data_IF_439551034020
#
_entry.id   IF_439551034020
#
_cell.length_a   1.000
_cell.length_b   1.000
_cell.length_c   1.000
_cell.angle_alpha   90.00
_cell.angle_beta   90.00
_cell.angle_gamma   90.00
#
_symmetry.space_group_name_H-M   'P 1'
#
loop_
_entity.id
_entity.type
_entity.pdbx_description
1 polymer ?
#
# COMPACT_ATOMS: atom_id res chain seq x y z
N UNK A 1 -4.64 -3.70 -21.73
CA UNK A 1 -3.42 -3.98 -21.48
C UNK A 1 -2.75 -2.69 -21.64
N UNK A 2 -2.46 -2.14 -20.38
CA UNK A 2 -1.21 -0.83 -20.82
C UNK A 2 -0.15 -1.06 -20.54
N UNK A 3 0.60 -0.10 -20.89
CA UNK A 3 2.20 -0.69 -20.62
C UNK A 3 2.80 0.86 -20.05
N UNK A 4 3.17 0.28 -18.66
CA UNK A 4 4.12 1.07 -17.78
C UNK A 4 5.47 1.28 -18.05
N UNK A 5 6.20 2.30 -18.57
CA UNK A 5 7.69 2.53 -18.58
C UNK A 5 8.14 3.28 -17.48
N UNK A 6 8.53 2.71 -16.51
CA UNK A 6 9.28 3.51 -15.53
C UNK A 6 10.82 3.03 -15.71
N UNK A 7 12.25 4.31 -15.44
CA UNK A 7 13.20 3.46 -15.18
C UNK A 7 13.01 2.95 -13.91
N UNK A 8 13.84 1.72 -14.00
CA UNK A 8 14.27 0.91 -12.75
C UNK A 8 15.99 1.28 -12.26
N UNK A 9 16.13 1.58 -11.44
CA UNK A 9 17.61 1.26 -10.60
C UNK A 9 18.30 0.38 -10.64
N UNK A 10 19.10 0.01 -11.05
CA UNK A 10 20.28 -1.22 -11.27
C UNK A 10 20.03 -2.51 -9.96
N UNK A 11 19.72 -2.09 -8.97
CA UNK A 11 19.05 -3.12 -8.08
C UNK A 11 17.87 -3.19 -7.52
N UNK A 12 16.92 -2.31 -7.93
CA UNK A 12 15.40 -3.16 -8.08
C UNK A 12 15.42 -4.37 -9.13
N UNK A 13 16.26 -3.82 -10.41
CA UNK A 13 16.24 -4.83 -11.85
C UNK A 13 17.25 -6.23 -11.39
N UNK A 14 17.80 -6.19 -10.52
CA UNK A 14 18.57 -7.69 -10.30
C UNK A 14 17.42 -8.09 -9.11
N UNK A 15 16.75 -7.46 -8.33
CA UNK A 15 15.93 -8.13 -7.01
C UNK A 15 14.47 -8.75 -8.28
N UNK A 16 14.40 -8.25 -9.40
CA UNK A 16 13.10 -8.70 -10.15
C UNK A 16 14.00 -9.87 -10.71
N UNK A 17 15.00 -9.54 -11.23
CA UNK A 17 16.00 -11.00 -11.83
C UNK A 17 15.57 -11.98 -10.90
N UNK A 18 16.26 -11.81 -9.58
CA UNK A 18 16.22 -13.50 -8.70
C UNK A 18 14.69 -14.03 -8.71
N UNK A 19 13.80 -12.60 -8.10
CA UNK A 19 12.87 -13.31 -7.80
C UNK A 19 12.18 -13.91 -9.06
N UNK A 20 11.93 -13.57 -9.90
CA UNK A 20 11.37 -14.01 -11.68
C UNK A 20 12.35 -15.48 -11.45
N UNK A 21 13.63 -15.37 -10.77
CA UNK A 21 14.44 -17.13 -11.17
C UNK A 21 13.36 -18.13 -10.52
N UNK A 22 13.83 -17.40 -8.98
CA UNK A 22 13.07 -18.33 -8.01
C UNK A 22 11.76 -18.67 -8.01
N UNK A 23 10.50 -17.89 -9.04
CA UNK A 23 9.04 -18.29 -9.26
C UNK A 23 9.09 -19.07 -10.55
N UNK A 24 9.76 -19.02 -10.43
CA UNK A 24 10.01 -19.80 -12.27
C UNK A 24 9.34 -18.77 -13.45
N UNK A 25 9.11 -17.55 -13.35
CA UNK A 25 7.87 -16.72 -13.72
C UNK A 25 9.23 -15.64 -15.07
N UNK A 26 8.14 -14.45 -15.23
CA UNK A 26 8.99 -13.73 -16.11
C UNK A 26 8.66 -12.32 -15.22
N UNK A 27 9.42 -11.72 -15.30
CA UNK A 27 9.78 -10.04 -14.55
C UNK A 27 8.40 -9.20 -14.72
N UNK A 28 7.35 -9.27 -15.64
CA UNK A 28 6.30 -8.82 -15.58
C UNK A 28 5.09 -9.19 -14.65
N UNK A 29 5.62 -10.31 -14.78
CA UNK A 29 4.41 -11.14 -14.13
C UNK A 29 4.50 -10.81 -12.32
N UNK A 30 5.98 -11.19 -12.18
CA UNK A 30 6.66 -10.50 -10.43
C UNK A 30 5.98 -9.00 -10.23
N UNK A 31 6.33 -8.11 -11.48
CA UNK A 31 6.01 -7.14 -11.56
C UNK A 31 4.48 -6.96 -10.84
N UNK A 32 3.72 -7.34 -11.58
CA UNK A 32 2.15 -7.32 -11.48
C UNK A 32 1.97 -7.53 -10.16
N UNK A 33 2.12 -8.82 -9.72
CA UNK A 33 2.01 -9.28 -8.59
C UNK A 33 2.60 -8.94 -7.13
N UNK A 34 3.78 -7.86 -7.38
CA UNK A 34 3.94 -6.77 -6.50
C UNK A 34 3.02 -5.42 -6.48
N UNK A 35 2.63 -5.33 -7.54
CA UNK A 35 1.84 -4.32 -7.39
C UNK A 35 0.68 -4.47 -6.82
N UNK A 36 0.00 -5.96 -7.09
CA UNK A 36 -1.19 -6.13 -6.45
C UNK A 36 -1.20 -6.04 -5.02
N UNK A 37 0.26 -6.77 -4.34
CA UNK A 37 0.35 -6.94 -3.17
C UNK A 37 0.52 -5.64 -2.27
N UNK A 38 1.05 -5.04 -2.82
CA UNK A 38 1.32 -3.14 -2.25
C UNK A 38 -0.05 -2.52 -1.91
N UNK A 39 -1.47 -3.09 -3.14
CA UNK A 39 -2.46 -2.67 -2.72
C UNK A 39 -3.17 -2.97 -1.72
N UNK A 40 -2.95 -4.58 -1.10
CA UNK A 40 -3.10 -5.26 -0.28
C UNK A 40 -2.67 -4.58 0.80
N UNK A 41 -1.14 -4.28 1.18
CA UNK A 41 -0.14 -4.00 2.03
C UNK A 41 -1.22 -2.46 2.47
N UNK A 42 -1.21 -1.46 1.80
CA UNK A 42 -2.13 -0.40 2.06
C UNK A 42 -3.27 -0.36 2.65
N UNK A 43 -4.26 -1.29 2.09
CA UNK A 43 -5.82 -1.44 2.23
C UNK A 43 -5.59 -2.05 4.70
N UNK A 44 -4.33 -2.91 4.66
CA UNK A 44 -4.52 -3.57 5.88
C UNK A 44 -3.78 -2.58 6.88
N UNK A 45 -2.85 -1.77 6.43
CA UNK A 45 -2.25 -0.09 7.01
C UNK A 45 -3.16 0.47 7.33
N UNK A 46 -4.89 0.93 6.42
CA UNK A 46 -5.65 1.28 6.57
C UNK A 46 -6.17 1.20 8.13
N UNK A 47 -6.99 0.27 7.91
CA UNK A 47 -7.69 -0.71 9.20
C UNK A 47 -6.55 -0.65 10.49
N UNK A 48 -5.25 -0.77 10.43
CA UNK A 48 -4.32 -0.68 11.71
C UNK A 48 -4.09 0.41 12.02
N UNK A 49 -4.50 2.20 11.25
CA UNK A 49 -4.22 3.31 11.40
C UNK A 49 -5.30 3.24 12.01
N UNK A 50 -6.75 2.82 11.73
CA UNK A 50 -7.60 3.59 11.84
C UNK A 50 -7.80 2.67 13.81
N UNK A 51 -7.16 1.67 14.33
CA UNK A 51 -7.78 1.02 15.60
C UNK A 51 -6.68 1.53 16.24
N UNK A 52 -5.71 2.65 16.12
CA UNK A 52 -4.95 3.15 16.82
C UNK A 52 -5.59 4.56 17.23
N UNK A 53 -6.43 5.61 16.68
CA UNK A 53 -7.01 5.99 16.81
C UNK A 53 -7.79 6.24 17.69
N UNK A 54 -7.65 7.38 18.67
CA UNK A 54 -8.14 7.64 19.71
C UNK A 54 -9.42 7.55 19.81
N UNK A 55 -10.43 7.20 20.30
CA UNK A 55 -11.76 6.75 20.32
C UNK A 55 -12.19 7.93 20.93
N UNK A 56 -12.74 9.23 20.28
CA UNK A 56 -13.76 9.71 20.62
C UNK A 56 -14.75 10.04 21.21
N UNK A 57 -14.91 10.08 22.76
CA UNK A 57 -15.93 10.25 23.06
C UNK A 57 -16.52 11.44 23.79
N UNK A 58 -17.75 12.05 23.54
CA UNK A 58 -18.57 13.24 23.51
C UNK A 58 -19.60 13.90 23.19
N UNK A 59 -20.46 14.67 24.00
CA UNK A 59 -21.64 14.58 23.31
C UNK A 59 -21.93 16.47 22.26
N UNK A 60 -21.56 16.36 21.09
CA UNK A 60 -21.74 16.86 20.01
C UNK A 60 -22.08 17.96 20.34
N UNK A 61 -23.73 18.38 21.20
CA UNK A 61 -24.12 19.19 21.37
C UNK A 61 -23.49 20.75 22.54
N UNK A 62 -23.14 19.93 23.30
CA UNK A 62 -21.86 20.44 24.32
C UNK A 62 -20.66 21.28 23.87
N UNK A 63 -20.11 20.66 22.75
CA UNK A 63 -19.14 21.03 22.17
C UNK A 63 -19.29 22.26 21.56
N UNK A 64 -20.43 22.45 20.45
CA UNK A 64 -21.07 23.79 19.66
C UNK A 64 -21.76 24.91 20.73
N UNK A 65 -21.56 24.38 21.75
CA UNK A 65 -21.89 25.50 23.22
C UNK A 65 -20.63 26.46 23.20
N UNK A 66 -19.58 25.90 22.97
CA UNK A 66 -17.97 26.41 23.57
C UNK A 66 -17.52 27.20 22.29
N UNK A 67 -18.60 27.25 21.18
CA UNK A 67 -17.50 27.94 20.15
C UNK A 67 -18.65 29.02 20.07
N UNK A 68 -19.39 29.80 20.63
CA UNK A 68 -20.69 30.86 20.71
C UNK A 68 -19.86 31.78 21.55
#
# INVERSE_FOLDING_TARGET
>A
MTTLSVPLPAHLEELVKKLAKQRGSNKAEVVRHALELLAEEEAVMAVLRAEQEPILRGNLKDLVKKFK
#
